data_IF_389648604174
#
_entry.id   IF_389648604174
#
_cell.length_a   1.000
_cell.length_b   1.000
_cell.length_c   1.000
_cell.angle_alpha   90.00
_cell.angle_beta   90.00
_cell.angle_gamma   90.00
#
_symmetry.space_group_name_H-M   'P 1'
#
loop_
_entity.id
_entity.type
_entity.pdbx_description
1 polymer ?
#
# COMPACT_ATOMS: atom_id res chain seq x y z
N UNK A 1 2.32 7.43 17.01
CA UNK A 1 2.12 6.56 16.26
C UNK A 1 2.53 6.56 14.33
N UNK A 2 3.69 5.54 14.80
CA UNK A 2 3.83 5.40 13.26
C UNK A 2 2.82 6.00 11.97
N UNK A 3 3.01 6.39 11.08
CA UNK A 3 1.98 6.99 9.82
C UNK A 3 1.36 5.33 9.37
N UNK A 4 0.37 5.49 9.26
CA UNK A 4 -0.43 4.24 8.77
C UNK A 4 -0.61 4.86 7.30
N UNK A 5 -0.55 3.78 6.23
CA UNK A 5 -0.94 4.08 5.16
C UNK A 5 -1.89 3.12 4.49
N UNK A 6 -2.69 4.26 3.99
CA UNK A 6 -3.95 3.23 3.07
C UNK A 6 -3.67 3.07 1.78
N UNK A 7 -3.84 1.61 1.40
CA UNK A 7 -3.51 1.39 -0.14
C UNK A 7 -4.75 0.76 -1.12
N UNK A 8 -4.43 1.52 -2.09
CA UNK A 8 -5.85 0.47 -2.86
C UNK A 8 -5.26 -0.19 -3.99
N UNK A 9 -5.69 -1.31 -4.39
CA UNK A 9 -5.40 -1.83 -5.78
C UNK A 9 -6.16 -1.27 -6.94
N UNK A 10 -5.40 -1.21 -7.89
CA UNK A 10 -5.72 -0.78 -9.31
C UNK A 10 -5.98 -1.59 -10.60
N UNK A 11 -5.68 -2.72 -10.17
CA UNK A 11 -5.87 -3.60 -11.29
C UNK A 11 -7.73 -4.06 -10.65
N UNK A 12 -8.06 -3.67 -11.97
CA UNK A 12 -9.76 -3.96 -12.35
C UNK A 12 -9.93 -5.93 -12.19
N UNK A 13 -9.20 -6.53 -12.27
CA UNK A 13 -9.12 -8.02 -11.92
C UNK A 13 -8.76 -8.23 -9.98
N UNK A 14 -8.71 -7.56 -9.58
CA UNK A 14 -8.46 -7.65 -8.41
C UNK A 14 -9.62 -7.19 -7.36
N UNK A 15 -9.91 -8.33 -6.79
CA UNK A 15 -11.25 -7.86 -5.27
C UNK A 15 -10.34 -7.45 -4.23
N UNK A 16 -9.40 -6.20 -4.35
CA UNK A 16 -8.84 -6.17 -3.12
C UNK A 16 -9.59 -4.53 -2.92
N UNK A 17 -10.62 -4.04 -2.14
CA UNK A 17 -11.03 -2.62 -2.16
C UNK A 17 -9.77 -1.78 -1.86
N UNK A 18 -9.31 -1.94 -0.24
CA UNK A 18 -8.87 -1.16 0.71
C UNK A 18 -7.63 -1.98 1.52
N UNK A 19 -6.37 -1.62 2.22
CA UNK A 19 -6.00 -2.57 3.01
C UNK A 19 -5.12 -1.08 3.74
N UNK A 20 -4.53 -1.09 4.95
CA UNK A 20 -3.85 -0.87 5.61
C UNK A 20 -2.58 -0.87 6.00
N UNK A 21 -1.14 -0.20 5.33
CA UNK A 21 -0.15 -0.62 6.41
C UNK A 21 0.23 -0.40 7.49
N UNK A 22 0.74 -0.84 7.95
CA UNK A 22 0.97 -0.74 9.41
C UNK A 22 2.32 -0.90 10.11
N UNK A 23 3.39 -0.31 10.01
CA UNK A 23 4.82 0.46 10.00
C UNK A 23 5.00 0.03 11.58
N UNK A 24 5.99 -1.27 12.24
CA UNK A 24 6.50 -1.15 13.57
C UNK A 24 7.26 -0.27 13.96
N UNK A 25 7.82 0.14 13.01
CA UNK A 25 8.72 1.20 13.16
C UNK A 25 8.67 2.47 12.39
N UNK A 26 9.09 4.00 12.92
CA UNK A 26 9.16 4.89 11.39
C UNK A 26 9.42 4.82 10.55
N UNK A 27 8.82 5.12 9.64
CA UNK A 27 9.19 4.91 8.30
C UNK A 27 9.58 6.08 7.72
N UNK A 28 10.96 6.50 6.74
CA UNK A 28 11.13 7.98 6.63
C UNK A 28 10.51 7.82 5.42
N UNK A 29 9.99 9.37 5.52
CA UNK A 29 9.00 10.40 4.42
C UNK A 29 9.54 10.32 3.10
N UNK A 30 11.14 9.63 3.07
CA UNK A 30 11.76 9.64 1.87
C UNK A 30 11.65 8.28 1.10
N UNK A 31 11.00 7.84 1.75
CA UNK A 31 10.92 6.03 1.16
C UNK A 31 9.26 6.24 0.11
N UNK A 32 10.08 6.27 -0.70
CA UNK A 32 8.71 6.93 -1.95
C UNK A 32 8.49 5.15 -2.61
N UNK A 33 9.32 4.12 -2.73
CA UNK A 33 8.84 3.06 -3.05
C UNK A 33 9.41 1.83 -2.31
N UNK A 34 8.34 1.65 -1.19
CA UNK A 34 7.84 0.18 -0.88
C UNK A 34 7.45 -0.72 -1.49
N UNK A 35 8.75 -1.58 -2.09
CA UNK A 35 8.09 -2.76 -3.27
C UNK A 35 7.15 -3.54 -2.48
N UNK A 36 6.01 -2.74 -2.02
CA UNK A 36 5.11 -3.47 -1.68
C UNK A 36 4.22 -4.55 -2.83
N UNK A 37 3.81 -5.84 -2.26
CA UNK A 37 2.67 -6.79 -3.64
C UNK A 37 1.68 -6.48 -3.22
N UNK A 38 0.27 -6.36 -3.87
CA UNK A 38 -0.72 -6.67 -3.89
C UNK A 38 -0.93 -8.08 -3.01
N UNK A 39 -1.51 -8.47 -1.29
CA UNK A 39 -1.68 -9.88 -1.07
C UNK A 39 -3.12 -10.77 -1.87
N UNK A 40 -3.32 -9.99 -2.48
CA UNK A 40 -4.37 -10.68 -3.35
C UNK A 40 -4.28 -11.02 -4.77
N UNK A 41 -3.88 -10.00 -5.77
CA UNK A 41 -3.56 -10.34 -7.35
C UNK A 41 -1.96 -10.47 -7.24
N UNK A 42 -1.21 -10.11 -6.20
CA UNK A 42 0.27 -10.53 -6.46
C UNK A 42 1.75 -9.35 -7.14
N UNK A 43 0.52 -8.31 -7.51
CA UNK A 43 1.21 -7.34 -8.34
C UNK A 43 1.76 -6.39 -7.20
N UNK A 44 3.01 -5.63 -8.10
CA UNK A 44 3.58 -4.84 -7.22
C UNK A 44 3.62 -3.35 -8.03
N UNK A 45 2.90 -2.84 -8.96
CA UNK A 45 2.63 -1.85 -9.82
C UNK A 45 1.62 -1.34 -9.87
N UNK A 46 0.17 -2.13 -8.87
CA UNK A 46 -1.03 -1.84 -9.03
C UNK A 46 -1.53 -1.36 -7.85
N UNK A 47 -0.11 -0.82 -6.65
CA UNK A 47 -0.82 -0.36 -5.62
C UNK A 47 -0.37 1.14 -5.36
N UNK A 48 -1.73 2.22 -5.04
CA UNK A 48 -1.56 3.19 -5.45
C UNK A 48 -2.25 4.05 -3.94
N UNK A 49 -1.34 4.95 -2.67
CA UNK A 49 -1.66 5.35 -1.60
C UNK A 49 -2.93 6.16 -2.11
N UNK A 50 -4.08 6.35 -1.18
CA UNK A 50 -4.88 7.60 -0.90
C UNK A 50 -4.71 7.79 0.16
N UNK A 51 -4.94 9.60 0.16
CA UNK A 51 -4.45 10.91 0.60
C UNK A 51 -6.19 10.94 1.19
N UNK A 52 -6.37 10.81 2.92
CA UNK A 52 -7.79 10.51 3.25
C UNK A 52 -7.89 12.67 3.89
#
# INVERSE_FOLDING_TARGET
MPPTEELVCTDDDCVLDLFENHYTYDVPDDLEDLALSCPVCGGSTCLERVEL
#
